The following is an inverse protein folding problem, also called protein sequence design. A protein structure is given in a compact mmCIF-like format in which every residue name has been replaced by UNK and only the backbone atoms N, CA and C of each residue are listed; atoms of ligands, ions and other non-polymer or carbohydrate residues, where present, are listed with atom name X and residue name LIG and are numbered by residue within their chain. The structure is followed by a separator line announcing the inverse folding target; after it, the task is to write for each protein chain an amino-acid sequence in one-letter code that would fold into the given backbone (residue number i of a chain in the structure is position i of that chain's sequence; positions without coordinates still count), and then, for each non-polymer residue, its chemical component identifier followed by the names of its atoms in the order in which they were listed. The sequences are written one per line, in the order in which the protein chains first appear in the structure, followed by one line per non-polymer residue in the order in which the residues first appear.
data_IF_733026688092
#
_entry.id   IF_733026688092
#
_cell.length_a   1.000
_cell.length_b   1.000
_cell.length_c   1.000
_cell.angle_alpha   90.00
_cell.angle_beta   90.00
_cell.angle_gamma   90.00
#
_symmetry.space_group_name_H-M   'P 1'
#
loop_
_entity.id
_entity.type
_entity.pdbx_description
1 polymer ?
#
# COMPACT_ATOMS: atom_id res chain seq x y z
N UNK A 1 16.94 -34.28 -2.57
CA UNK A 1 15.52 -33.25 -2.53
C UNK A 1 16.62 -32.24 -2.99
N UNK A 2 16.17 -31.18 -4.36
CA UNK A 2 16.75 -29.70 -4.57
C UNK A 2 15.84 -29.15 -4.41
N UNK A 3 16.54 -27.58 -4.46
CA UNK A 3 15.49 -26.38 -4.34
C UNK A 3 14.77 -26.37 -5.15
N UNK A 4 14.40 -26.91 -6.39
CA UNK A 4 13.86 -26.85 -7.44
C UNK A 4 12.63 -27.57 -7.04
N UNK A 5 12.38 -28.97 -6.37
CA UNK A 5 11.84 -29.54 -5.56
C UNK A 5 11.16 -29.04 -4.29
N UNK A 6 11.98 -28.38 -3.37
CA UNK A 6 11.77 -27.67 -2.25
C UNK A 6 10.53 -26.72 -2.99
N UNK A 7 10.85 -25.77 -3.88
CA UNK A 7 9.77 -24.28 -4.12
C UNK A 7 8.43 -25.24 -4.72
N UNK A 8 9.02 -26.08 -6.04
CA UNK A 8 6.82 -26.84 -6.02
C UNK A 8 6.32 -27.22 -4.58
N UNK A 9 6.99 -27.69 -3.91
CA UNK A 9 6.50 -28.33 -2.63
C UNK A 9 5.78 -27.46 -1.99
N UNK A 10 6.64 -26.09 -1.72
CA UNK A 10 6.41 -24.83 -0.71
C UNK A 10 5.03 -24.52 -1.63
N UNK A 11 5.20 -24.15 -2.72
CA UNK A 11 4.02 -23.76 -3.76
C UNK A 11 2.83 -24.52 -4.05
N UNK A 12 3.20 -26.40 -3.62
CA UNK A 12 1.66 -26.83 -3.31
C UNK A 12 1.22 -26.62 -2.06
N UNK A 13 1.66 -25.97 -1.13
CA UNK A 13 0.96 -26.05 0.40
C UNK A 13 -0.18 -24.95 -0.07
N UNK A 14 -1.07 -25.15 0.83
CA UNK A 14 -2.16 -24.22 1.07
C UNK A 14 -1.44 -22.44 1.06
N UNK A 15 -2.68 -21.37 0.37
CA UNK A 15 -1.66 -20.37 0.81
C UNK A 15 -1.34 -19.68 2.52
N UNK A 16 -2.42 -20.31 2.75
CA UNK A 16 -2.51 -19.98 4.87
C UNK A 16 -1.86 -21.30 5.28
N UNK A 17 -1.07 -21.71 4.94
CA UNK A 17 -0.10 -22.63 5.33
C UNK A 17 1.57 -21.89 6.81
N UNK A 18 1.32 -22.39 7.61
CA UNK A 18 2.19 -21.75 8.35
C UNK A 18 3.42 -21.61 7.30
N UNK A 19 4.34 -22.43 6.78
CA UNK A 19 5.26 -22.67 6.10
C UNK A 19 5.39 -21.23 4.92
N UNK A 20 3.97 -21.07 4.23
CA UNK A 20 4.48 -20.07 3.26
C UNK A 20 4.15 -18.59 3.94
N UNK A 21 3.61 -18.66 5.06
CA UNK A 21 3.18 -17.68 5.92
C UNK A 21 4.71 -17.43 6.54
N UNK A 22 5.55 -18.03 7.52
CA UNK A 22 6.61 -17.77 7.32
C UNK A 22 7.70 -17.13 6.41
N UNK A 23 7.51 -17.38 5.19
CA UNK A 23 8.40 -17.35 4.11
C UNK A 23 7.90 -16.23 3.76
N UNK A 24 6.62 -15.50 3.77
CA UNK A 24 6.52 -14.35 3.17
C UNK A 24 6.64 -13.41 4.93
N UNK A 25 7.34 -13.90 5.40
CA UNK A 25 7.67 -12.45 6.54
C UNK A 25 6.41 -12.44 7.50
N UNK A 26 5.91 -13.49 8.00
CA UNK A 26 4.49 -13.47 8.77
C UNK A 26 3.44 -12.92 8.23
N UNK A 27 3.37 -12.79 6.84
CA UNK A 27 2.24 -12.59 6.21
C UNK A 27 1.17 -13.45 5.54
N UNK A 28 -0.08 -13.51 5.73
CA UNK A 28 -0.61 -14.45 5.57
C UNK A 28 -1.08 -14.49 3.71
N UNK A 29 -0.95 -15.10 2.72
CA UNK A 29 -1.24 -14.83 1.57
C UNK A 29 -3.15 -14.80 1.10
N UNK A 30 -3.11 -14.46 0.30
CA UNK A 30 -4.68 -14.21 -0.16
C UNK A 30 -4.95 -15.78 -0.60
N UNK A 31 -6.69 -16.28 -0.23
CA UNK A 31 -6.99 -17.22 -0.88
C UNK A 31 -7.39 -16.76 -2.49
N UNK A 32 -7.90 -17.17 -3.33
CA UNK A 32 -8.49 -17.14 -4.44
C UNK A 32 -9.54 -16.32 -4.32
N UNK A 33 -10.44 -16.95 -3.40
CA UNK A 33 -12.02 -16.57 -3.12
C UNK A 33 -11.44 -14.83 -2.72
N UNK A 34 -10.98 -14.77 -2.12
CA UNK A 34 -10.22 -13.25 -1.49
C UNK A 34 -10.07 -12.30 -2.70
N UNK A 35 -9.22 -13.32 -4.08
CA UNK A 35 -8.53 -12.19 -4.68
C UNK A 35 -9.92 -11.83 -5.85
N UNK A 36 -10.89 -12.79 -6.16
CA UNK A 36 -11.64 -13.13 -6.94
C UNK A 36 -12.84 -12.30 -6.15
N UNK A 37 -13.65 -12.08 -4.84
CA UNK A 37 -14.42 -10.98 -4.34
C UNK A 37 -13.52 -9.46 -4.10
N UNK A 38 -11.93 -9.22 -4.19
CA UNK A 38 -11.60 -7.90 -4.61
C UNK A 38 -11.98 -7.26 -5.64
N UNK A 39 -11.79 -8.08 -6.96
CA UNK A 39 -11.97 -8.24 -8.09
C UNK A 39 -13.21 -7.89 -8.56
N UNK A 40 -14.45 -8.55 -7.67
CA UNK A 40 -15.61 -8.24 -8.43
C UNK A 40 -16.06 -7.23 -7.65
N UNK A 41 -15.47 -6.39 -6.39
CA UNK A 41 -16.37 -5.40 -5.50
C UNK A 41 -15.33 -4.12 -6.50
N UNK A 42 -14.70 -4.35 -7.04
CA UNK A 42 -13.85 -3.30 -8.03
C UNK A 42 -14.84 -3.36 -9.17
N UNK A 43 -14.92 -4.13 -9.68
CA UNK A 43 -15.97 -4.29 -11.51
C UNK A 43 -17.01 -3.41 -10.89
N UNK A 44 -18.01 -4.20 -9.43
CA UNK A 44 -19.03 -3.50 -9.20
C UNK A 44 -19.33 -1.94 -8.80
N UNK A 45 -18.53 -1.67 -8.22
CA UNK A 45 -18.11 0.13 -8.05
C UNK A 45 -17.79 1.04 -9.37
N UNK A 46 -17.13 0.07 -9.96
CA UNK A 46 -16.66 1.19 -11.41
C UNK A 46 -18.19 1.03 -11.86
N UNK A 47 -18.74 -0.30 -12.37
CA UNK A 47 -20.35 -0.30 -12.73
C UNK A 47 -21.60 0.97 -12.16
N UNK A 48 -21.10 0.42 -11.07
CA UNK A 48 -22.22 1.83 -10.40
C UNK A 48 -21.88 3.39 -10.49
N UNK A 49 -20.53 3.49 -10.61
CA UNK A 49 -19.70 4.97 -10.58
C UNK A 49 -20.41 5.39 -12.32
N UNK A 50 -19.95 4.46 -13.43
CA UNK A 50 -20.33 4.77 -14.42
C UNK A 50 -21.77 5.34 -14.99
N UNK A 51 -22.75 4.39 -14.07
CA UNK A 51 -24.04 4.96 -14.01
C UNK A 51 -24.60 6.05 -13.27
N UNK A 52 -23.87 6.29 -12.21
CA UNK A 52 -24.29 7.60 -11.62
C UNK A 52 -23.37 8.67 -12.54
N UNK A 53 -22.44 8.35 -12.96
CA UNK A 53 -21.78 10.09 -14.22
C UNK A 53 -23.28 10.18 -15.25
N UNK A 54 -23.22 9.03 -15.82
CA UNK A 54 -24.57 8.74 -16.81
C UNK A 54 -25.96 9.89 -16.56
N UNK A 55 -25.98 9.33 -15.13
CA UNK A 55 -27.54 9.91 -14.66
C UNK A 55 -27.03 11.56 -14.34
N UNK A 56 -26.08 11.82 -13.85
CA UNK A 56 -25.69 13.12 -13.39
C UNK A 56 -26.40 14.34 -14.38
N UNK A 57 -26.67 15.00 -14.05
CA UNK A 57 -27.03 16.30 -14.95
C UNK A 57 -25.33 17.28 -15.77
N UNK A 58 -25.79 17.54 -16.53
CA UNK A 58 -24.61 17.91 -17.05
C UNK A 58 -23.89 19.54 -16.70
N UNK A 59 -25.03 19.98 -15.84
CA UNK A 59 -24.23 21.39 -15.01
C UNK A 59 -23.50 20.60 -13.63
N UNK A 60 -24.40 19.63 -13.34
CA UNK A 60 -23.88 18.93 -11.63
C UNK A 60 -22.23 18.77 -11.58
N UNK A 61 -21.78 18.56 -10.81
CA UNK A 61 -20.75 18.11 -10.74
C UNK A 61 -20.73 16.45 -10.70
N UNK A 62 -19.69 15.85 -11.45
CA UNK A 62 -19.51 14.50 -11.22
C UNK A 62 -18.94 13.45 -10.12
N UNK A 63 -20.02 12.87 -9.81
CA UNK A 63 -19.06 11.93 -8.48
C UNK A 63 -17.94 11.22 -9.13
N UNK A 64 -17.29 11.52 -7.68
CA UNK A 64 -15.40 10.99 -7.84
C UNK A 64 -15.64 9.47 -7.94
N UNK A 65 -14.50 9.09 -8.72
CA UNK A 65 -14.45 7.94 -9.37
C UNK A 65 -13.86 6.99 -7.83
N UNK A 66 -14.60 5.90 -7.69
CA UNK A 66 -14.41 4.87 -6.51
C UNK A 66 -13.14 4.47 -6.55
N UNK A 67 -12.38 4.36 -5.44
CA UNK A 67 -11.14 3.80 -4.97
C UNK A 67 -11.13 2.68 -4.91
N UNK A 68 -10.20 1.49 -5.34
CA UNK A 68 -10.01 -0.23 -5.45
C UNK A 68 -10.11 -0.46 -4.03
N UNK A 69 -10.55 -1.96 -3.92
CA UNK A 69 -10.45 -2.44 -2.63
C UNK A 69 -9.20 -2.81 -2.09
N UNK A 70 -9.29 -2.48 -0.98
CA UNK A 70 -7.49 -2.42 -0.60
C UNK A 70 -7.01 -3.95 -0.18
N UNK A 71 -5.88 -4.24 -1.30
CA UNK A 71 -5.23 -5.55 -1.51
C UNK A 71 -4.17 -5.44 -0.69
N UNK A 72 -4.13 -5.60 0.61
CA UNK A 72 -3.02 -6.45 1.37
C UNK A 72 -2.01 -6.47 0.95
N UNK A 73 -2.03 -7.96 0.52
CA UNK A 73 -1.27 -8.34 -0.52
C UNK A 73 -0.18 -7.50 -1.29
N UNK A 74 -0.94 -6.80 -1.70
CA UNK A 74 -0.21 -6.29 -3.33
C UNK A 74 0.70 -4.78 -2.26
N UNK A 75 0.53 -4.65 -1.50
CA UNK A 75 1.73 -3.78 -0.54
C UNK A 75 2.52 -4.23 0.13
N UNK A 76 3.81 -4.31 -0.68
CA UNK A 76 5.21 -4.65 -0.09
C UNK A 76 5.67 -4.08 0.67
N UNK A 77 5.54 -4.60 2.37
CA UNK A 77 6.58 -3.72 3.35
C UNK A 77 7.54 -3.05 2.59
N UNK A 78 7.74 -1.58 2.73
CA UNK A 78 8.83 -0.84 2.68
C UNK A 78 9.64 -1.66 3.55
N UNK A 79 11.38 -2.05 2.90
CA UNK A 79 12.17 -2.17 3.53
C UNK A 79 12.81 -1.71 4.60
N UNK A 80 12.86 -2.07 5.99
CA UNK A 80 13.31 -1.20 7.33
C UNK A 80 14.13 -0.18 6.87
N UNK A 81 15.35 -0.46 6.44
CA UNK A 81 16.18 0.77 5.71
C UNK A 81 15.50 1.43 5.55
N UNK A 82 14.55 1.31 4.67
CA UNK A 82 13.65 2.15 3.74
C UNK A 82 13.12 3.49 4.53
N UNK A 83 12.40 2.50 5.52
CA UNK A 83 11.60 3.32 7.07
C UNK A 83 12.65 4.18 7.68
N UNK A 84 14.12 3.34 8.15
CA UNK A 84 14.94 3.75 9.01
C UNK A 84 15.62 5.20 8.21
N UNK A 85 16.17 5.12 6.87
CA UNK A 85 16.91 6.35 5.88
C UNK A 85 15.82 7.39 6.02
N UNK A 86 14.08 7.60 6.15
CA UNK A 86 13.19 8.33 5.88
C UNK A 86 12.99 9.48 7.13
N UNK A 87 13.50 8.47 8.57
CA UNK A 87 13.08 8.98 9.95
C UNK A 87 14.33 9.94 9.75
N UNK A 88 15.55 9.62 9.29
CA UNK A 88 16.47 10.39 9.74
C UNK A 88 16.88 11.97 8.57
N UNK A 89 16.04 11.05 7.37
CA UNK A 89 15.81 12.77 6.47
C UNK A 89 15.16 13.80 7.31
N UNK A 90 13.92 13.26 8.38
CA UNK A 90 12.76 13.67 8.66
C UNK A 90 13.61 14.69 9.99
N UNK A 91 14.66 14.04 10.65
CA UNK A 91 15.45 14.30 11.72
C UNK A 91 15.90 15.25 11.07
N UNK A 92 16.81 15.38 10.45
CA UNK A 92 17.96 16.18 9.90
C UNK A 92 17.02 17.39 9.25
N UNK A 93 16.01 17.13 8.56
CA UNK A 93 15.13 18.16 8.15
C UNK A 93 14.54 19.21 9.48
N UNK A 94 14.19 18.55 10.42
CA UNK A 94 13.82 19.74 12.04
C UNK A 94 15.43 19.94 12.32
N UNK A 95 15.78 19.49 12.30
CA UNK A 95 17.13 19.91 12.86
C UNK A 95 17.32 21.65 12.15
N UNK A 96 17.50 21.15 11.09
CA UNK A 96 17.77 22.33 9.92
C UNK A 96 16.74 23.63 10.13
N UNK A 97 15.61 23.01 10.13
CA UNK A 97 14.38 24.21 10.37
C UNK A 97 14.86 24.90 12.17
N UNK A 98 15.29 24.08 12.92
CA UNK A 98 15.23 24.58 14.56
C UNK A 98 16.30 25.40 14.10
N UNK A 99 17.78 25.44 13.83
CA UNK A 99 18.82 26.00 13.20
C UNK A 99 18.76 27.39 12.40
N UNK A 100 17.63 27.48 11.85
CA UNK A 100 17.41 28.55 10.73
C UNK A 100 16.36 29.72 11.76
N UNK A 101 15.60 28.72 12.46
CA UNK A 101 14.60 30.06 13.62
C UNK A 101 15.63 30.48 14.70
N UNK A 102 16.11 29.84 15.28
CA UNK A 102 17.80 30.51 16.20
C UNK A 102 18.72 31.41 15.25
N UNK A 103 18.40 31.28 14.07
CA UNK A 103 19.68 32.17 13.44
C UNK A 103 18.63 33.59 13.05
N UNK A 104 17.28 33.33 13.22
CA UNK A 104 16.50 33.99 12.90
C UNK A 104 16.34 35.37 14.16
N UNK A 105 16.21 34.40 15.01
CA UNK A 105 16.32 34.88 16.72
C UNK A 105 17.30 35.40 17.29
N UNK A 106 18.08 35.12 16.48
CA UNK A 106 19.27 35.89 17.02
C UNK A 106 19.96 37.22 15.58
N UNK A 107 19.58 37.33 14.75
CA UNK A 107 19.30 38.18 14.18
C UNK A 107 20.44 37.96 12.92
N UNK A 108 20.91 36.79 12.71
CA UNK A 108 22.25 36.44 12.02
C UNK A 108 21.59 36.14 10.09
N UNK A 109 20.26 36.04 10.16
CA UNK A 109 19.55 35.83 8.91
C UNK A 109 18.25 36.75 9.11
N UNK A 110 18.33 37.33 7.98
CA UNK A 110 16.89 37.96 8.05
C UNK A 110 15.90 37.35 7.38
#
# INVERSE_FOLDING_TARGET
MTWRELAVYVHGLSPQSRVRTALNGGRLEPTGEQILLADVYDAVRQLTWTLQCVNTPEKAKEPKRPKPYPRWWLNPTKPEEAKAARVDRLDAARERRRERQQAIAEGRIA
#
